data_IF_711568402676
#
_entry.id   IF_711568402676
#
_cell.length_a   1.000
_cell.length_b   1.000
_cell.length_c   1.000
_cell.angle_alpha   90.00
_cell.angle_beta   90.00
_cell.angle_gamma   90.00
#
_symmetry.space_group_name_H-M   'P 1'
#
loop_
_entity.id
_entity.type
_entity.pdbx_description
1 polymer ?
#
# COMPACT_ATOMS: atom_id res chain seq x y z
N UNK A 1 -17.59 -6.56 -11.90
CA UNK A 1 -16.87 -6.16 -12.91
C UNK A 1 -15.30 -5.85 -12.43
N UNK A 2 -14.96 -6.53 -13.88
CA UNK A 2 -13.42 -6.17 -13.79
C UNK A 2 -12.96 -4.49 -13.19
N UNK A 3 -12.32 -4.32 -12.11
CA UNK A 3 -11.95 -3.50 -11.94
C UNK A 3 -11.24 -2.16 -12.90
N UNK A 4 -11.43 -0.90 -12.84
CA UNK A 4 -10.10 -0.21 -13.89
C UNK A 4 -8.83 -0.29 -13.16
N UNK A 5 -7.91 0.02 -14.54
CA UNK A 5 -6.66 -0.42 -14.19
C UNK A 5 -5.68 1.14 -14.67
N UNK A 6 -4.85 2.02 -14.21
CA UNK A 6 -4.07 2.57 -14.74
C UNK A 6 -4.12 2.78 -16.11
N UNK A 7 -4.20 1.58 -17.05
CA UNK A 7 -4.11 1.35 -18.16
C UNK A 7 -5.36 2.41 -18.82
N UNK A 8 -6.53 2.20 -17.96
CA UNK A 8 -7.80 2.78 -18.65
C UNK A 8 -7.81 4.60 -18.40
N UNK A 9 -6.90 4.99 -17.68
CA UNK A 9 -6.98 6.44 -17.19
C UNK A 9 -5.56 7.02 -17.91
N UNK A 10 -4.52 6.55 -18.17
CA UNK A 10 -3.33 6.98 -18.69
C UNK A 10 -3.61 7.92 -20.25
N UNK A 11 -4.32 7.04 -21.37
CA UNK A 11 -4.98 7.96 -22.44
C UNK A 11 -5.97 9.03 -21.64
N UNK A 12 -6.43 9.54 -20.59
CA UNK A 12 -6.75 10.64 -20.24
C UNK A 12 -5.93 11.61 -18.98
N UNK A 13 -5.11 10.97 -19.07
CA UNK A 13 -4.16 11.89 -17.34
C UNK A 13 -3.86 13.23 -17.48
N UNK A 14 -3.66 13.34 -18.97
CA UNK A 14 -2.94 14.34 -19.30
C UNK A 14 -3.84 16.15 -18.15
N UNK A 15 -2.98 16.95 -17.92
CA UNK A 15 -3.46 17.82 -17.19
C UNK A 15 -4.51 17.86 -15.88
N UNK A 16 -4.66 16.44 -15.98
CA UNK A 16 -5.71 16.01 -14.68
C UNK A 16 -4.53 15.58 -13.27
N UNK A 17 -5.49 16.17 -12.09
CA UNK A 17 -5.09 15.83 -11.09
C UNK A 17 -4.92 14.50 -10.82
N UNK A 18 -4.13 13.65 -10.32
CA UNK A 18 -4.23 11.74 -10.02
C UNK A 18 -3.62 11.55 -8.62
N UNK A 19 -3.86 11.29 -7.78
CA UNK A 19 -4.17 11.18 -6.48
C UNK A 19 -3.63 9.46 -6.66
N UNK A 20 -2.33 9.30 -6.21
CA UNK A 20 -1.86 7.94 -5.80
C UNK A 20 -1.14 7.27 -4.63
N UNK A 21 -1.92 6.23 -3.96
CA UNK A 21 -1.62 5.78 -2.76
C UNK A 21 -0.51 4.73 -3.03
N UNK A 22 0.96 4.92 -3.00
CA UNK A 22 1.41 4.02 -2.92
C UNK A 22 2.16 3.73 -1.82
N UNK A 23 2.88 2.06 -1.92
CA UNK A 23 3.91 1.73 -0.57
C UNK A 23 5.04 2.15 -0.50
N UNK A 24 5.42 3.14 0.82
CA UNK A 24 6.88 3.94 0.40
C UNK A 24 7.06 3.16 2.02
N UNK A 25 6.56 1.98 2.65
CA UNK A 25 6.37 2.28 3.86
C UNK A 25 8.52 1.27 4.10
N UNK A 26 9.59 1.93 3.97
CA UNK A 26 10.48 1.60 3.53
C UNK A 26 11.21 1.44 5.08
N UNK A 27 12.76 0.71 5.33
CA UNK A 27 13.43 0.70 6.64
C UNK A 27 14.29 1.84 6.43
N UNK A 28 14.39 2.44 7.37
CA UNK A 28 15.70 3.99 7.41
C UNK A 28 16.65 3.40 8.72
N UNK A 29 17.71 4.18 8.25
CA UNK A 29 18.76 4.00 9.18
C UNK A 29 18.88 5.35 8.80
N UNK A 30 19.53 6.31 10.60
CA UNK A 30 19.98 8.08 10.71
C UNK A 30 19.71 8.86 9.64
N UNK A 31 18.13 8.27 9.48
CA UNK A 31 17.23 9.31 8.16
C UNK A 31 18.19 9.10 6.91
N UNK A 32 18.14 7.87 6.76
CA UNK A 32 18.66 7.40 5.32
C UNK A 32 17.65 6.45 4.57
N UNK A 33 17.15 6.13 3.78
CA UNK A 33 16.83 4.96 3.11
C UNK A 33 17.51 3.25 3.23
N UNK A 34 17.68 2.35 3.49
CA UNK A 34 18.95 1.56 3.42
C UNK A 34 18.04 0.32 2.36
N UNK A 35 16.73 0.14 2.41
CA UNK A 35 16.27 -0.56 1.36
C UNK A 35 15.10 0.37 0.36
N UNK A 36 15.57 0.60 -0.86
CA UNK A 36 15.13 1.26 -2.11
C UNK A 36 13.71 0.15 -2.81
N UNK A 37 13.38 -0.68 -2.57
CA UNK A 37 12.68 -1.66 -3.62
C UNK A 37 11.37 -1.56 -3.50
N UNK A 38 10.95 -0.84 -2.29
CA UNK A 38 9.47 -0.52 -2.33
C UNK A 38 8.76 1.06 -2.94
N UNK A 39 10.15 2.08 -3.24
CA UNK A 39 10.54 3.08 -4.09
C UNK A 39 10.26 2.56 -5.59
N UNK A 40 11.40 1.56 -5.83
CA UNK A 40 11.28 1.08 -6.86
C UNK A 40 10.23 0.57 -7.56
N UNK A 41 9.38 0.04 -6.88
CA UNK A 41 8.20 -0.87 -6.97
C UNK A 41 7.29 -0.30 -7.41
N UNK A 42 6.98 1.40 -6.60
CA UNK A 42 6.05 2.63 -6.85
C UNK A 42 6.22 3.43 -7.86
N UNK A 43 7.65 3.73 -7.91
CA UNK A 43 8.06 4.51 -9.07
C UNK A 43 7.69 4.32 -10.45
N UNK A 44 7.32 3.44 -11.18
CA UNK A 44 6.63 3.03 -12.57
C UNK A 44 5.23 3.36 -12.52
N UNK A 45 4.08 3.27 -11.67
CA UNK A 45 3.03 4.18 -11.47
C UNK A 45 2.80 5.47 -11.70
N UNK A 46 3.76 6.06 -10.63
CA UNK A 46 4.23 7.57 -10.44
C UNK A 46 4.55 8.15 -12.05
N UNK A 47 5.50 7.66 -12.48
CA UNK A 47 6.26 8.23 -13.78
C UNK A 47 5.67 8.24 -14.63
N UNK A 48 4.65 6.79 -15.08
CA UNK A 48 4.09 7.08 -16.02
C UNK A 48 2.67 7.94 -16.47
N UNK A 49 2.20 8.15 -15.00
CA UNK A 49 1.38 9.23 -14.81
C UNK A 49 1.48 10.69 -15.34
N UNK A 50 3.09 11.14 -14.78
CA UNK A 50 3.65 12.12 -14.87
C UNK A 50 4.00 12.69 -16.31
N UNK A 51 4.90 11.38 -17.06
CA UNK A 51 5.10 11.51 -18.48
C UNK A 51 3.92 11.59 -19.32
N UNK A 52 2.60 10.70 -18.72
CA UNK A 52 1.08 11.22 -19.20
C UNK A 52 0.98 12.46 -18.82
N UNK A 53 1.76 13.39 -18.39
CA UNK A 53 1.00 15.18 -18.17
C UNK A 53 -0.19 14.94 -17.53
N UNK A 54 0.32 14.00 -16.33
CA UNK A 54 -0.82 14.14 -14.84
C UNK A 54 0.07 15.34 -14.05
N UNK A 55 -0.99 15.67 -13.04
CA UNK A 55 -0.15 16.45 -11.64
C UNK A 55 -0.35 15.04 -10.55
N UNK A 56 0.88 14.44 -10.59
CA UNK A 56 0.71 13.11 -9.21
C UNK A 56 0.71 13.83 -8.27
N UNK A 57 -0.06 13.53 -7.01
CA UNK A 57 0.14 13.41 -5.83
C UNK A 57 -0.03 12.05 -4.82
N UNK A 58 1.33 12.22 -4.61
CA UNK A 58 1.60 10.60 -4.18
C UNK A 58 1.15 10.73 -2.54
N UNK A 59 0.71 9.57 -2.28
CA UNK A 59 -0.16 9.55 -0.77
C UNK A 59 0.75 7.84 -0.16
N UNK A 60 1.89 8.41 0.92
CA UNK A 60 2.25 7.30 1.43
C UNK A 60 1.94 6.91 3.05
N UNK A 61 2.72 6.04 4.12
CA UNK A 61 2.69 6.29 5.31
C UNK A 61 4.07 5.28 5.34
N UNK A 62 4.97 5.98 6.96
CA UNK A 62 5.94 5.54 7.11
C UNK A 62 5.74 5.12 8.92
N UNK A 63 6.14 3.96 8.93
CA UNK A 63 6.04 3.97 10.22
C UNK A 63 4.63 3.54 11.10
N UNK A 64 4.76 3.64 12.24
CA UNK A 64 3.43 3.62 13.07
C UNK A 64 3.93 5.28 14.21
N UNK A 65 3.19 6.25 13.38
CA UNK A 65 3.52 7.53 14.24
C UNK A 65 2.13 8.18 15.05
N UNK A 66 1.30 7.29 15.11
CA UNK A 66 0.18 6.90 16.21
C UNK A 66 -0.90 8.47 16.04
N UNK A 67 -0.72 8.87 14.92
CA UNK A 67 -1.69 10.44 14.54
C UNK A 67 -0.57 11.21 15.50
N UNK A 68 0.87 11.44 15.33
CA UNK A 68 1.77 12.39 15.81
C UNK A 68 2.43 12.88 14.90
N UNK A 69 2.76 13.78 14.93
CA UNK A 69 4.04 14.49 13.59
C UNK A 69 5.43 14.17 14.43
N UNK A 70 6.23 13.04 14.07
CA UNK A 70 7.57 12.50 14.29
C UNK A 70 8.58 12.69 13.31
N UNK A 71 9.52 13.27 13.78
CA UNK A 71 10.68 13.45 12.49
C UNK A 71 11.08 12.21 11.94
N UNK A 72 11.90 11.09 12.92
CA UNK A 72 11.79 10.13 11.92
C UNK A 72 11.45 8.91 11.40
N UNK A 73 9.91 9.40 10.98
CA UNK A 73 8.88 9.14 10.22
C UNK A 73 8.61 10.10 9.38
N UNK A 74 9.13 11.08 9.14
CA UNK A 74 8.81 11.89 7.77
C UNK A 74 9.14 11.09 6.46
N UNK A 75 8.63 11.58 5.39
CA UNK A 75 8.78 10.66 3.95
C UNK A 75 9.90 11.58 3.69
N UNK A 76 10.59 13.07 3.65
CA UNK A 76 11.89 13.64 3.73
C UNK A 76 12.68 12.72 3.12
N UNK A 77 13.41 11.62 3.44
CA UNK A 77 14.26 10.75 2.89
C UNK A 77 13.44 10.11 1.72
N UNK A 78 12.51 9.45 1.95
CA UNK A 78 11.34 8.80 0.61
C UNK A 78 11.13 9.74 -0.86
N UNK A 79 11.68 11.13 -0.31
CA UNK A 79 11.04 11.94 -1.20
C UNK A 79 12.21 12.37 -2.21
N UNK A 80 13.53 12.42 -1.04
CA UNK A 80 15.30 12.35 -1.75
C UNK A 80 15.61 11.43 -2.55
N UNK A 81 15.09 10.21 -1.85
CA UNK A 81 16.15 9.26 -2.89
C UNK A 81 14.30 8.79 -3.97
N UNK A 82 13.47 9.20 -4.02
CA UNK A 82 12.74 9.77 -5.40
C UNK A 82 13.03 10.10 -6.25
N UNK A 83 13.75 11.20 -5.88
CA UNK A 83 14.25 12.80 -7.10
C UNK A 83 15.54 11.85 -7.39
N UNK A 84 16.14 11.04 -6.64
CA UNK A 84 17.43 10.36 -7.01
C UNK A 84 17.16 9.29 -8.12
N UNK A 85 16.00 8.46 -8.30
CA UNK A 85 15.51 7.52 -8.85
C UNK A 85 14.80 7.89 -10.10
N UNK A 86 14.43 9.16 -10.33
CA UNK A 86 13.65 9.89 -11.13
C UNK A 86 14.27 10.73 -11.89
N UNK A 87 14.19 11.46 -13.14
CA UNK A 87 14.14 12.62 -13.86
C UNK A 87 13.17 13.66 -13.48
N UNK A 88 12.60 13.23 -13.14
CA UNK A 88 11.17 13.97 -12.30
C UNK A 88 11.09 14.42 -11.22
N UNK A 89 11.12 15.59 -11.19
CA UNK A 89 10.97 16.47 -10.05
C UNK A 89 9.73 16.03 -9.25
N UNK A 90 10.61 15.74 -7.67
CA UNK A 90 9.48 15.21 -6.94
C UNK A 90 9.64 16.41 -5.58
N UNK A 91 8.55 16.83 -5.10
CA UNK A 91 8.21 17.98 -3.91
C UNK A 91 7.65 17.38 -2.72
N UNK A 92 8.28 17.44 -1.65
CA UNK A 92 7.31 16.79 -0.25
C UNK A 92 6.23 18.22 -0.09
N UNK A 93 5.65 18.02 0.82
CA UNK A 93 4.82 18.88 1.35
C UNK A 93 4.95 19.09 2.82
N UNK A 94 4.72 20.22 3.80
CA UNK A 94 4.88 20.03 5.19
C UNK A 94 3.95 19.71 5.96
N UNK A 95 3.16 19.33 5.33
CA UNK A 95 1.78 18.63 6.02
C UNK A 95 1.26 18.28 5.25
N UNK A 96 0.20 16.96 6.22
CA UNK A 96 -0.68 16.17 5.23
C UNK A 96 -2.28 16.93 4.36
N UNK A 97 -2.61 17.83 4.86
CA UNK A 97 -3.64 18.06 4.28
C UNK A 97 -4.06 19.84 4.67
N UNK A 98 -3.00 20.30 5.31
CA UNK A 98 -2.77 21.54 5.92
C UNK A 98 -2.12 22.44 4.59
N UNK A 99 -2.22 24.12 4.71
CA UNK A 99 -1.66 24.73 3.81
C UNK A 99 -0.38 24.63 2.92
N UNK A 100 0.75 23.58 3.32
CA UNK A 100 1.33 23.36 2.33
C UNK A 100 0.99 22.17 1.43
N UNK A 101 0.63 21.66 2.22
CA UNK A 101 -0.02 20.74 1.01
C UNK A 101 -1.29 20.78 -0.28
N UNK A 102 -1.51 22.02 0.41
CA UNK A 102 -2.98 22.88 -0.82
C UNK A 102 -1.83 23.78 -1.55
N UNK A 103 -1.25 24.39 -0.92
CA UNK A 103 -0.63 25.22 -2.21
C UNK A 103 0.56 24.57 -2.82
N UNK A 104 1.34 23.72 -2.55
CA UNK A 104 2.11 22.56 -3.62
C UNK A 104 1.15 21.97 -4.74
N UNK A 105 -0.35 21.37 -4.08
CA UNK A 105 -1.40 20.74 -4.79
C UNK A 105 -1.61 21.83 -6.09
N UNK A 106 -1.86 23.27 -5.68
CA UNK A 106 -2.51 23.88 -6.48
C UNK A 106 -1.38 24.37 -7.59
N UNK A 107 -0.45 24.56 -6.99
CA UNK A 107 0.72 25.55 -7.87
C UNK A 107 1.25 23.72 -8.51
N UNK A 108 1.08 22.50 -9.01
CA UNK A 108 1.65 21.38 -9.11
C UNK A 108 0.46 21.53 -11.24
N UNK A 109 2.48 21.45 -11.26
CA UNK A 109 2.38 21.46 -13.12
C UNK A 109 2.20 20.61 -12.98
N UNK A 110 1.78 20.39 -14.53
CA UNK A 110 1.81 18.83 -15.33
C UNK A 110 3.26 18.19 -16.05
N UNK A 111 3.06 16.93 -15.22
CA UNK A 111 4.27 15.97 -15.23
C UNK A 111 5.39 15.85 -13.77
N UNK A 112 4.20 16.71 -12.84
CA UNK A 112 5.06 16.91 -11.84
C UNK A 112 4.99 16.45 -10.74
N UNK A 113 5.49 15.69 -9.81
CA UNK A 113 5.07 15.02 -8.13
C UNK A 113 5.02 15.36 -7.83
N UNK A 114 4.07 15.76 -6.71
CA UNK A 114 3.63 16.35 -5.06
C UNK A 114 3.86 15.19 -4.14
N UNK A 115 4.62 14.66 -3.34
CA UNK A 115 4.57 13.67 -2.14
C UNK A 115 4.04 14.47 -0.92
N UNK A 116 3.31 13.85 -0.11
CA UNK A 116 2.39 14.41 0.76
C UNK A 116 3.61 14.17 2.22
N UNK A 117 3.21 14.42 2.86
CA UNK A 117 3.83 13.85 4.54
C UNK A 117 2.78 13.05 4.76
N UNK A 118 3.70 12.04 5.68
CA UNK A 118 3.10 10.66 6.33
C UNK A 118 1.78 10.87 6.55
N UNK A 119 0.73 10.49 5.52
CA UNK A 119 -0.74 10.08 6.20
C UNK A 119 -1.06 9.99 7.58
N UNK A 120 -0.18 9.24 8.21
CA UNK A 120 -0.30 8.52 9.64
C UNK A 120 0.54 9.78 10.65
N UNK A 121 1.07 10.86 10.14
CA UNK A 121 0.72 11.90 10.92
C UNK A 121 -0.67 12.01 11.23
N UNK A 122 -1.68 12.80 10.69
CA UNK A 122 -3.03 12.62 10.88
C UNK A 122 -3.87 11.72 11.64
N UNK A 123 -4.23 11.85 12.76
CA UNK A 123 -4.77 10.72 13.99
C UNK A 123 -5.88 9.84 12.89
N UNK A 124 -6.82 10.67 11.97
CA UNK A 124 -7.85 10.35 11.11
C UNK A 124 -7.85 9.28 10.03
N UNK A 125 -6.37 9.20 9.95
CA UNK A 125 -6.09 8.32 8.41
C UNK A 125 -6.58 6.84 9.14
N UNK A 126 -6.19 6.61 10.61
CA UNK A 126 -6.18 5.11 10.96
C UNK A 126 -7.57 4.62 12.14
N UNK A 127 -8.08 6.01 12.16
CA UNK A 127 -9.63 6.58 13.30
C UNK A 127 -10.63 4.90 12.89
N UNK A 128 -10.97 4.26 14.08
CA UNK A 128 -12.28 3.76 13.18
C UNK A 128 -13.54 3.86 13.63
N UNK A 129 -13.37 5.83 13.62
CA UNK A 129 -15.12 6.26 13.51
C UNK A 129 -15.03 6.52 11.41
N UNK A 130 -15.77 6.12 11.33
CA UNK A 130 -15.87 6.07 9.73
C UNK A 130 -16.14 7.80 9.58
N UNK A 131 -16.64 8.73 10.23
CA UNK A 131 -16.96 9.88 10.30
C UNK A 131 -15.54 11.04 10.25
N UNK A 132 -15.10 10.74 10.96
CA UNK A 132 -13.50 11.45 11.05
C UNK A 132 -12.84 10.65 9.39
N UNK A 133 -12.73 9.32 9.26
CA UNK A 133 -11.79 9.23 8.45
C UNK A 133 -12.44 9.63 7.19
N UNK A 134 -13.67 10.32 6.73
CA UNK A 134 -14.24 10.56 5.61
C UNK A 134 -14.11 11.91 5.64
N UNK A 135 -14.03 12.95 6.43
CA UNK A 135 -13.48 14.08 6.73
C UNK A 135 -12.28 14.17 6.37
N UNK A 136 -11.01 13.70 6.59
CA UNK A 136 -9.54 13.23 6.19
C UNK A 136 -9.84 12.76 4.40
N UNK A 137 -10.60 11.62 4.27
CA UNK A 137 -10.56 11.31 2.56
C UNK A 137 -10.76 12.53 1.96
N UNK A 138 -11.92 13.23 2.20
CA UNK A 138 -12.50 14.53 1.62
C UNK A 138 -11.52 15.71 1.52
N UNK A 139 -10.64 15.87 2.23
CA UNK A 139 -9.43 16.83 2.55
C UNK A 139 -8.72 16.10 0.90
N UNK A 140 -8.29 15.37 1.14
CA UNK A 140 -7.24 14.54 0.25
C UNK A 140 -7.85 14.34 -1.42
N UNK A 141 -9.07 14.29 -1.74
CA UNK A 141 -10.14 14.82 -2.27
C UNK A 141 -10.23 15.78 -3.18
N UNK A 142 -9.95 16.86 -2.36
CA UNK A 142 -10.09 18.38 -2.74
C UNK A 142 -8.69 18.72 -3.39
N UNK A 143 -7.61 17.83 -2.92
CA UNK A 143 -6.31 18.64 -3.63
C UNK A 143 -5.87 17.91 -4.86
N UNK A 144 -6.79 17.18 -5.57
CA UNK A 144 -6.94 16.82 -7.00
C UNK A 144 -7.82 17.39 -7.93
N UNK A 145 -9.01 18.49 -6.95
CA UNK A 145 -10.00 18.83 -7.27
C UNK A 145 -11.12 18.14 -8.24
N UNK A 146 -11.98 18.64 -8.71
CA UNK A 146 -13.60 18.05 -9.21
C UNK A 146 -13.02 17.48 -10.33
N UNK A 147 -12.10 17.08 -11.03
CA UNK A 147 -11.90 16.57 -11.80
C UNK A 147 -10.76 15.17 -11.93
N UNK A 148 -10.52 15.14 -10.42
CA UNK A 148 -9.53 14.45 -9.57
C UNK A 148 -10.00 13.01 -10.06
N UNK A 149 -8.12 12.27 -10.50
CA UNK A 149 -8.83 10.35 -10.34
C UNK A 149 -7.87 9.90 -8.91
N UNK A 150 -8.40 9.10 -8.81
CA UNK A 150 -6.97 7.89 -7.75
C UNK A 150 -6.65 6.74 -7.92
N UNK A 151 -5.97 6.43 -8.07
CA UNK A 151 -5.18 5.26 -8.54
C UNK A 151 -4.42 4.66 -6.72
N UNK A 152 -4.96 3.50 -6.70
CA UNK A 152 -4.65 2.55 -5.89
C UNK A 152 -2.92 1.05 -6.09
N UNK A 153 -1.97 1.74 -5.88
CA UNK A 153 -1.29 1.10 -5.67
C UNK A 153 -0.18 0.31 -4.37
N UNK A 154 -0.80 0.49 -3.43
CA UNK A 154 -0.32 0.20 -2.25
C UNK A 154 -0.82 -1.36 -1.83
N UNK A 155 -0.17 -2.76 -2.56
CA UNK A 155 -1.12 -3.81 -1.72
C UNK A 155 -1.36 -4.26 -0.59
N UNK A 156 0.32 -3.59 0.02
CA UNK A 156 0.70 -3.93 1.24
C UNK A 156 -0.32 -3.32 2.33
N UNK A 157 -1.06 -2.47 1.55
CA UNK A 157 -2.19 -1.31 2.78
C UNK A 157 -4.24 -1.71 2.55
N UNK A 158 -4.38 -2.67 0.97
CA UNK A 158 -5.39 -2.22 0.93
C UNK A 158 -6.06 -3.38 1.79
N UNK A 159 -5.96 -4.25 2.58
CA UNK A 159 -6.48 -4.40 3.28
C UNK A 159 -6.65 -4.10 4.75
N UNK A 160 -7.05 -2.80 4.60
CA UNK A 160 -6.85 -1.35 5.49
C UNK A 160 -8.15 -0.76 5.07
N UNK A 161 -9.33 -0.41 6.49
CA UNK A 161 -10.00 0.59 6.13
C UNK A 161 -9.43 1.80 6.26
N UNK A 162 -8.51 2.42 5.61
CA UNK A 162 -8.33 3.44 5.96
C UNK A 162 -8.78 4.80 5.36
N UNK A 163 -8.73 6.18 5.56
CA UNK A 163 -8.72 7.49 4.68
C UNK A 163 -8.06 7.28 3.25
N UNK A 164 -7.05 7.20 3.12
CA UNK A 164 -6.04 7.12 2.00
C UNK A 164 -5.98 6.02 1.39
N UNK A 165 -6.97 4.42 1.73
CA UNK A 165 -6.82 3.35 1.08
C UNK A 165 -8.46 3.09 0.44
N UNK A 166 -8.71 3.28 1.52
CA UNK A 166 -10.79 2.98 1.66
C UNK A 166 -11.74 4.09 1.41
N UNK A 167 -11.67 5.04 2.31
CA UNK A 167 -12.52 5.78 1.99
C UNK A 167 -12.62 6.92 0.89
N UNK A 168 -11.30 7.53 0.21
CA UNK A 168 -10.87 8.20 -0.76
C UNK A 168 -10.95 7.61 -2.21
N UNK A 169 -11.43 6.55 -2.18
CA UNK A 169 -12.21 5.88 -3.36
C UNK A 169 -13.58 5.42 -3.71
N UNK A 170 -14.04 6.08 -2.58
CA UNK A 170 -15.35 6.53 -3.11
C UNK A 170 -15.60 7.50 -3.16
N UNK A 171 -14.92 8.65 -3.46
CA UNK A 171 -14.73 10.10 -3.65
C UNK A 171 -14.26 10.36 -4.91
N UNK A 172 -13.77 9.54 -5.28
CA UNK A 172 -13.17 9.86 -7.01
C UNK A 172 -12.86 8.69 -7.58
N UNK A 173 -12.84 8.53 -9.05
CA UNK A 173 -12.89 7.64 -10.09
C UNK A 173 -11.51 6.84 -9.62
N UNK A 174 -11.90 5.47 -9.12
CA UNK A 174 -10.77 4.72 -9.06
C UNK A 174 -10.54 3.90 -9.54
N UNK A 175 -8.99 3.40 -9.17
CA UNK A 175 -7.96 2.57 -10.59
C UNK A 175 -7.35 2.01 -9.91
N UNK A 176 -6.81 0.56 -9.92
CA UNK A 176 -5.61 -0.18 -9.64
C UNK A 176 -4.42 0.05 -9.93
N UNK A 177 -3.48 0.19 -9.56
CA UNK A 177 -2.18 0.59 -9.78
C UNK A 177 -1.79 -0.86 -10.73
N UNK A 178 -0.21 -0.90 -11.41
CA UNK A 178 -0.14 -1.92 -11.59
C UNK A 178 0.69 -2.78 -10.84
N UNK A 179 1.25 -2.67 -9.89
CA UNK A 179 1.44 -3.45 -8.70
C UNK A 179 0.29 -4.06 -7.82
N UNK A 180 -0.90 -3.59 -7.68
CA UNK A 180 -2.48 -3.89 -6.82
C UNK A 180 -3.33 -4.52 -8.45
N UNK A 181 -2.78 -4.76 -9.51
CA UNK A 181 -3.10 -5.23 -10.53
C UNK A 181 -2.75 -6.35 -10.67
N UNK A 182 -1.24 -6.87 -10.52
CA UNK A 182 -0.64 -7.82 -10.84
C UNK A 182 -0.81 -8.74 -9.44
N UNK A 183 -1.08 -8.17 -8.25
CA UNK A 183 -1.07 -8.84 -6.79
C UNK A 183 -2.30 -9.74 -6.96
N UNK A 184 -3.74 -9.47 -7.59
CA UNK A 184 -4.98 -9.47 -7.66
C UNK A 184 -5.34 -10.27 -8.64
N UNK A 185 -4.48 -10.22 -9.66
CA UNK A 185 -4.60 -11.38 -10.69
C UNK A 185 -3.51 -12.59 -10.60
N UNK A 186 -2.44 -12.74 -9.47
CA UNK A 186 -1.72 -13.68 -9.01
C UNK A 186 -2.70 -14.58 -8.31
N UNK A 187 -3.54 -13.99 -7.06
CA UNK A 187 -4.44 -14.44 -6.05
C UNK A 187 -5.62 -14.54 -6.62
N UNK A 188 -6.31 -14.30 -7.62
CA UNK A 188 -7.53 -15.01 -8.41
C UNK A 188 -7.04 -16.27 -8.94
N UNK A 189 -5.75 -16.11 -9.92
CA UNK A 189 -5.50 -17.49 -10.13
C UNK A 189 -5.49 -18.81 -9.31
N UNK A 190 -4.76 -18.25 -8.01
CA UNK A 190 -4.34 -18.97 -6.62
C UNK A 190 -5.85 -19.35 -5.78
N UNK A 191 -6.93 -19.06 -6.00
CA UNK A 191 -8.04 -18.57 -5.50
C UNK A 191 -8.95 -19.37 -6.54
N UNK A 192 -9.14 -19.10 -7.67
CA UNK A 192 -10.54 -19.55 -8.31
C UNK A 192 -10.09 -20.95 -9.27
N UNK A 193 -8.99 -20.89 -10.03
CA UNK A 193 -8.82 -21.93 -10.84
C UNK A 193 -7.35 -22.26 -10.45
N UNK A 194 -6.59 -23.00 -9.58
CA UNK A 194 -5.04 -22.81 -9.41
C UNK A 194 -4.73 -23.69 -10.64
N UNK A 195 -3.67 -23.97 -11.10
CA UNK A 195 -2.90 -24.87 -12.04
C UNK A 195 -2.50 -25.88 -11.09
N UNK A 196 -2.84 -27.07 -11.37
CA UNK A 196 -2.83 -28.09 -10.41
C UNK A 196 -1.10 -28.98 -11.24
N UNK A 197 -0.50 -30.11 -10.61
CA UNK A 197 -1.23 -29.98 -8.77
C UNK A 197 -0.43 -28.78 -8.03
N UNK A 198 -1.40 -28.07 -7.37
CA UNK A 198 -1.24 -26.85 -6.73
C UNK A 198 -0.71 -27.17 -5.20
N UNK A 199 0.53 -26.73 -4.92
CA UNK A 199 1.29 -27.15 -3.65
C UNK A 199 1.51 -25.66 -2.75
N UNK A 200 0.92 -25.67 -1.73
CA UNK A 200 1.23 -24.74 -1.18
C UNK A 200 2.54 -25.39 0.14
N UNK A 201 2.92 -24.30 0.19
CA UNK A 201 4.19 -24.33 1.46
C UNK A 201 3.54 -23.31 2.40
N UNK A 202 3.69 -23.92 3.81
CA UNK A 202 3.32 -22.56 4.50
C UNK A 202 4.60 -22.76 5.64
N UNK A 203 4.81 -21.97 6.53
CA UNK A 203 5.67 -21.80 7.45
C UNK A 203 5.45 -20.73 8.43
N UNK A 204 6.63 -20.21 9.41
CA UNK A 204 6.78 -18.91 10.33
C UNK A 204 6.86 -19.94 11.94
N UNK A 205 6.02 -18.99 12.68
CA UNK A 205 6.56 -19.23 14.23
C UNK A 205 5.58 -20.44 15.05
N UNK A 206 4.48 -19.30 14.27
CA UNK A 206 2.70 -19.34 15.20
C UNK A 206 1.69 -20.18 14.07
N UNK A 207 1.15 -21.62 14.34
CA UNK A 207 0.17 -21.70 14.11
C UNK A 207 -1.22 -21.00 13.90
N UNK A 208 -1.14 -20.15 15.02
CA UNK A 208 -2.85 -19.56 15.10
C UNK A 208 -2.69 -18.31 14.18
N UNK A 209 -1.68 -17.79 13.96
CA UNK A 209 -1.13 -16.63 13.08
C UNK A 209 -1.83 -17.25 11.52
N UNK A 210 -1.86 -18.29 11.36
CA UNK A 210 -2.16 -19.07 9.97
C UNK A 210 -3.26 -19.82 9.53
N UNK A 211 -4.08 -20.46 10.80
CA UNK A 211 -5.21 -21.11 10.51
C UNK A 211 -6.02 -20.57 10.14
N UNK A 212 -6.55 -19.31 9.48
CA UNK A 212 -7.75 -18.97 8.65
C UNK A 212 -7.06 -18.95 6.93
N UNK A 213 -5.75 -19.06 7.10
CA UNK A 213 -4.99 -19.37 5.84
C UNK A 213 -5.16 -20.74 5.31
N UNK A 214 -4.82 -21.06 6.24
CA UNK A 214 -5.02 -22.89 6.36
C UNK A 214 -6.36 -23.23 5.86
N UNK A 215 -7.32 -22.81 6.51
CA UNK A 215 -8.77 -23.02 6.06
C UNK A 215 -9.13 -22.61 4.91
N UNK A 216 -8.90 -21.68 4.31
CA UNK A 216 -9.40 -20.87 3.24
C UNK A 216 -8.46 -22.10 1.85
N UNK A 217 -7.49 -22.42 2.45
CA UNK A 217 -6.75 -23.25 1.26
C UNK A 217 -6.38 -25.06 0.89
N UNK A 218 -7.37 -25.29 2.33
CA UNK A 218 -7.55 -26.64 2.65
C UNK A 218 -7.86 -27.62 1.27
N UNK A 219 -9.25 -26.64 1.00
CA UNK A 219 -9.88 -27.26 -0.10
C UNK A 219 -9.27 -26.82 -1.82
N UNK A 220 -8.26 -26.46 -1.64
CA UNK A 220 -8.06 -26.15 -3.35
C UNK A 220 -6.39 -26.90 -3.20
N UNK A 221 -5.39 -26.94 -2.54
CA UNK A 221 -4.46 -27.34 -3.38
C UNK A 221 -4.60 -28.84 -2.78
N UNK A 222 -3.22 -29.52 -3.87
CA UNK A 222 -3.37 -30.35 -3.76
C UNK A 222 -2.50 -31.26 -2.63
N UNK A 223 -1.61 -30.08 -2.22
CA UNK A 223 -0.76 -30.88 -1.45
C UNK A 223 -0.24 -29.38 -0.45
N UNK A 224 -0.11 -29.79 0.76
CA UNK A 224 -0.04 -28.87 1.85
C UNK A 224 1.50 -28.87 2.29
N UNK A 225 2.52 -28.20 2.26
CA UNK A 225 3.93 -28.52 2.88
C UNK A 225 3.53 -27.83 4.14
N UNK A 226 3.91 -28.00 5.52
CA UNK A 226 3.71 -27.51 6.51
C UNK A 226 5.62 -27.33 7.41
N UNK A 227 6.23 -26.38 7.54
CA UNK A 227 7.54 -26.26 7.79
C UNK A 227 7.73 -24.99 9.09
N UNK A 228 8.66 -24.93 9.35
CA UNK A 228 9.29 -23.39 10.41
C UNK A 228 8.81 -24.29 12.06
N UNK A 229 8.25 -22.93 13.26
CA UNK A 229 8.63 -23.64 14.04
C UNK A 229 6.71 -24.01 14.81
N UNK A 230 6.09 -23.47 13.49
CA UNK A 230 4.51 -23.93 13.55
C UNK A 230 4.05 -25.74 12.89
N UNK A 231 4.97 -26.18 12.64
CA UNK A 231 4.93 -27.93 12.57
C UNK A 231 5.35 -28.46 13.30
N UNK A 232 6.01 -27.88 14.71
CA UNK A 232 6.09 -28.99 15.98
C UNK A 232 4.60 -28.80 16.50
N UNK A 233 3.67 -27.98 16.46
CA UNK A 233 2.13 -28.06 17.26
C UNK A 233 1.24 -29.14 16.54
N UNK A 234 1.72 -29.48 14.76
CA UNK A 234 0.77 -30.56 14.31
C UNK A 234 1.78 -32.03 14.59
N UNK A 235 2.99 -31.89 14.76
CA UNK A 235 3.33 -32.79 15.08
C UNK A 235 3.22 -33.12 16.36
N UNK A 236 2.54 -32.42 17.59
CA UNK A 236 2.51 -32.77 18.93
C UNK A 236 1.22 -32.92 18.73
N UNK A 237 0.41 -32.44 18.37
CA UNK A 237 -1.06 -33.26 17.97
C UNK A 237 -1.55 -34.35 17.27
N UNK A 238 -0.36 -35.07 16.19
CA UNK A 238 -0.08 -36.26 16.47
C UNK A 238 0.65 -36.85 17.11
N UNK A 239 0.48 -36.66 18.56
CA UNK A 239 1.50 -37.64 19.40
C UNK A 239 3.04 -37.42 19.36
N UNK A 240 3.70 -37.05 18.80
CA UNK A 240 5.10 -36.71 18.69
C UNK A 240 5.39 -36.06 20.06
N UNK A 241 6.97 -36.40 20.46
CA UNK A 241 7.32 -35.35 21.21
C UNK A 241 7.90 -34.66 20.42
N UNK A 242 7.96 -33.28 21.08
CA UNK A 242 8.46 -31.96 20.49
C UNK A 242 9.37 -31.21 21.27
N UNK A 243 9.70 -31.72 22.37
CA UNK A 243 11.22 -31.44 23.47
C UNK A 243 11.09 -29.56 23.71
N UNK A 244 11.71 -28.85 23.54
CA UNK A 244 11.55 -27.53 23.59
C UNK A 244 10.89 -27.22 22.45
N UNK A 245 10.73 -27.51 21.22
CA UNK A 245 10.00 -26.74 20.23
C UNK A 245 9.49 -25.98 20.41
N UNK A 246 8.94 -24.58 19.12
CA UNK A 246 8.08 -24.29 19.71
C UNK A 246 7.15 -24.42 19.44
N UNK A 247 5.86 -24.53 20.48
CA UNK A 247 4.06 -24.97 20.53
C UNK A 247 3.42 -24.04 21.07
N UNK A 248 2.23 -24.14 20.17
CA UNK A 248 0.94 -23.37 20.98
C UNK A 248 0.20 -24.64 21.08
N UNK A 249 -0.59 -24.37 22.67
CA UNK A 249 -1.19 -26.10 23.18
C UNK A 249 -2.27 -25.49 22.92
N UNK A 250 -2.69 -24.40 22.64
CA UNK A 250 -4.58 -23.47 22.52
C UNK A 250 -4.88 -23.81 21.07
#
# INVERSE_FOLDING_TARGET
MTAQTIRDLLPSAAGRAVIVRSDLNVPLNDGKVTDDGRIRASLPVITDLARAGAKVIVLAHLGRPNGTVVPQYSLAPVAQRMTELTDISVTLAEDVTGISAQDKAAQLEDGQILLIENVRFDARETSNDDAERAVLATEFAALAGPDGAYVNDAFGAVHRKHASVYDIASLLPSYQGALVATELNVLDRLIVDPHRPYTVVLGGSKVSDKLAVIDNLLDRADTLLIGGGMAFTFLKAQGHDVASSLLEED
#
